data_IF_549507798652
#
_entry.id   IF_549507798652
#
_cell.length_a   1.000
_cell.length_b   1.000
_cell.length_c   1.000
_cell.angle_alpha   90.00
_cell.angle_beta   90.00
_cell.angle_gamma   90.00
#
_symmetry.space_group_name_H-M   'P 1'
#
loop_
_entity.id
_entity.type
_entity.pdbx_description
1 polymer ?
#
# COMPACT_ATOMS: atom_id res chain seq x y z
N UNK A 1 -1.90 -28.76 3.56
CA UNK A 1 -2.16 -30.13 3.30
C UNK A 1 -1.18 -30.20 2.15
N UNK A 2 -0.01 -31.17 2.26
CA UNK A 2 0.56 -31.71 1.50
C UNK A 2 -0.14 -33.22 0.85
N UNK A 3 0.16 -33.58 -0.59
CA UNK A 3 -0.05 -34.26 -0.88
C UNK A 3 0.28 -35.62 -0.13
N UNK A 4 0.88 -36.10 0.88
CA UNK A 4 1.10 -36.91 1.32
C UNK A 4 0.57 -36.41 3.20
N UNK A 5 -0.18 -36.04 3.04
CA UNK A 5 -1.12 -35.48 4.59
C UNK A 5 -0.03 -34.65 5.08
N UNK A 6 0.86 -34.23 5.30
CA UNK A 6 1.87 -33.37 6.33
C UNK A 6 0.78 -32.14 6.08
N UNK A 7 0.84 -31.48 7.22
CA UNK A 7 -0.02 -30.11 7.46
C UNK A 7 1.48 -29.28 7.40
N UNK A 8 1.66 -28.11 6.68
CA UNK A 8 2.51 -27.18 6.40
C UNK A 8 2.13 -26.32 7.84
N UNK A 9 2.48 -25.70 8.80
CA UNK A 9 2.15 -24.68 9.76
C UNK A 9 3.21 -23.48 9.47
N UNK A 10 2.30 -22.37 8.76
CA UNK A 10 3.15 -21.30 9.12
C UNK A 10 2.96 -20.20 10.16
N UNK A 11 3.86 -20.23 10.78
CA UNK A 11 3.33 -18.86 11.65
C UNK A 11 4.13 -17.40 11.52
N UNK A 12 2.70 -17.08 10.95
CA UNK A 12 3.80 -15.37 11.02
C UNK A 12 2.92 -14.64 11.83
N UNK A 13 3.89 -13.59 12.06
CA UNK A 13 3.47 -12.61 12.95
C UNK A 13 3.14 -10.93 12.54
N UNK A 14 1.44 -10.65 11.76
CA UNK A 14 1.16 -9.99 11.51
C UNK A 14 1.50 -8.50 11.75
N UNK A 15 1.87 -7.50 11.44
CA UNK A 15 2.10 -6.19 12.10
C UNK A 15 1.39 -4.96 11.50
N UNK A 16 0.28 -4.60 11.94
CA UNK A 16 -0.75 -3.43 11.97
C UNK A 16 0.39 -2.54 11.51
N UNK A 17 0.01 -1.35 10.98
CA UNK A 17 0.69 0.22 10.75
C UNK A 17 -0.41 0.75 10.74
N UNK A 18 -0.10 1.96 11.67
CA UNK A 18 -1.27 2.83 11.54
C UNK A 18 -1.38 3.74 9.81
N UNK A 19 -2.38 4.35 9.53
CA UNK A 19 -3.02 4.91 8.47
C UNK A 19 -1.60 6.22 8.29
N UNK A 20 -0.99 6.62 9.12
CA UNK A 20 -0.31 7.79 8.99
C UNK A 20 1.26 7.10 8.25
N UNK A 21 1.50 5.80 8.86
CA UNK A 21 2.23 5.42 8.43
C UNK A 21 2.74 4.75 7.38
N UNK A 22 0.97 4.17 7.08
CA UNK A 22 0.90 3.82 5.08
C UNK A 22 0.64 4.40 4.48
N UNK A 23 0.58 5.92 4.77
CA UNK A 23 0.68 7.40 3.87
C UNK A 23 1.92 8.01 3.28
N UNK A 24 2.64 7.43 4.51
CA UNK A 24 4.33 8.18 4.85
C UNK A 24 5.30 7.06 3.72
N UNK A 25 5.23 5.77 3.66
CA UNK A 25 5.50 4.41 3.43
C UNK A 25 4.72 4.97 1.50
N UNK A 26 3.84 5.40 1.28
CA UNK A 26 3.30 5.38 0.03
C UNK A 26 4.10 7.14 -0.75
N UNK A 27 4.10 7.92 0.03
CA UNK A 27 4.80 8.75 -0.41
C UNK A 27 6.39 8.89 -0.78
N UNK A 28 6.79 7.95 0.35
CA UNK A 28 8.59 7.86 -0.24
C UNK A 28 8.42 7.15 -1.18
N UNK A 29 7.76 5.98 -1.72
CA UNK A 29 7.64 5.50 -3.03
C UNK A 29 6.72 6.04 -3.96
N UNK A 30 6.47 7.27 -4.20
CA UNK A 30 6.18 8.27 -5.03
C UNK A 30 4.40 7.69 -5.68
N UNK A 31 4.29 7.49 -4.46
CA UNK A 31 2.51 7.49 -5.16
C UNK A 31 1.52 8.68 -3.98
N UNK A 32 0.29 9.23 -4.53
CA UNK A 32 -0.52 10.12 -3.86
C UNK A 32 -1.31 8.72 -3.16
N UNK A 33 -2.36 9.22 -2.13
CA UNK A 33 -3.61 8.94 -1.84
C UNK A 33 -4.39 8.93 -2.42
N UNK A 34 -5.38 8.85 -3.27
CA UNK A 34 -6.53 9.24 -3.52
C UNK A 34 -7.93 9.09 -2.61
N UNK A 35 -7.90 8.31 -2.06
CA UNK A 35 -9.26 8.05 -1.06
C UNK A 35 -8.71 6.58 -0.13
N UNK A 36 -9.35 6.60 0.93
CA UNK A 36 -9.62 5.52 2.07
C UNK A 36 -10.66 5.52 2.39
N UNK A 37 -11.28 4.12 2.98
CA UNK A 37 -12.19 3.28 3.11
C UNK A 37 -11.65 2.22 4.39
N UNK A 38 -12.99 2.04 5.15
CA UNK A 38 -12.76 1.01 6.22
C UNK A 38 -13.11 -0.30 6.01
N UNK A 39 -13.88 -0.81 4.73
CA UNK A 39 -14.69 -1.50 4.26
C UNK A 39 -13.95 -1.56 2.42
N UNK A 40 -14.82 -3.11 1.95
CA UNK A 40 -14.79 -2.88 0.71
C UNK A 40 -15.58 -2.84 -0.31
N UNK A 41 -16.91 -1.97 0.42
CA UNK A 41 -17.81 -1.43 0.08
C UNK A 41 -17.76 0.05 0.24
N UNK A 42 -16.32 0.60 0.44
CA UNK A 42 -16.52 1.97 0.48
C UNK A 42 -16.77 2.97 1.53
N UNK A 43 -17.57 2.06 2.83
CA UNK A 43 -17.49 2.96 3.48
C UNK A 43 -16.22 4.07 4.21
N UNK A 44 -16.80 5.01 4.83
CA UNK A 44 -16.21 5.87 5.59
C UNK A 44 -14.87 5.09 6.39
N UNK A 45 -13.93 5.49 6.98
CA UNK A 45 -13.04 4.75 7.28
C UNK A 45 -13.06 5.24 8.70
N UNK A 46 -13.67 4.31 9.68
CA UNK A 46 -13.41 4.73 11.58
C UNK A 46 -12.72 4.41 12.27
N UNK A 47 -12.49 4.51 13.45
CA UNK A 47 -11.86 3.94 14.30
C UNK A 47 -12.20 2.56 14.51
N UNK A 48 -13.47 1.99 14.52
CA UNK A 48 -13.58 0.27 15.14
C UNK A 48 -13.53 -0.15 13.04
N UNK A 49 -13.01 0.43 12.32
CA UNK A 49 -13.39 -0.39 10.82
C UNK A 49 -12.50 -1.42 11.13
N UNK A 50 -13.18 -2.66 10.42
CA UNK A 50 -11.97 -3.90 10.43
C UNK A 50 -10.79 -3.42 9.42
N UNK A 51 -10.91 -3.11 8.61
CA UNK A 51 -10.03 -2.95 7.40
C UNK A 51 -9.50 -1.01 7.35
N UNK A 52 -7.97 -1.22 6.35
CA UNK A 52 -7.98 0.32 5.80
C UNK A 52 -7.96 -0.16 4.00
N UNK A 53 -8.39 0.12 3.36
CA UNK A 53 -8.49 -0.15 2.16
C UNK A 53 -8.13 1.31 1.38
N UNK A 54 -6.73 1.69 1.14
CA UNK A 54 -6.43 2.58 0.61
C UNK A 54 -5.98 2.95 -0.90
N UNK A 55 -6.57 3.48 -2.04
CA UNK A 55 -6.79 3.87 -3.62
C UNK A 55 -5.34 4.75 -3.80
N UNK A 56 -4.38 4.20 -4.17
CA UNK A 56 -3.26 5.48 -4.71
C UNK A 56 -2.92 5.32 -5.60
N UNK A 57 -2.25 6.80 -6.36
CA UNK A 57 -2.03 7.01 -7.99
C UNK A 57 -0.59 6.84 -7.57
N UNK A 58 -0.13 6.28 -8.75
CA UNK A 58 1.58 6.44 -9.12
C UNK A 58 2.00 8.43 -9.39
N UNK A 59 2.63 8.78 -9.31
CA UNK A 59 3.08 10.50 -9.41
C UNK A 59 3.89 10.20 -10.91
N UNK A 60 3.35 10.54 -11.89
CA UNK A 60 4.72 10.34 -13.01
C UNK A 60 5.67 10.32 -12.56
N UNK A 61 6.80 9.93 -13.22
CA UNK A 61 8.10 9.67 -13.29
C UNK A 61 8.31 11.16 -13.74
N UNK A 62 9.33 12.24 -12.87
CA UNK A 62 10.17 13.07 -13.01
C UNK A 62 10.47 13.21 -14.66
N UNK A 63 10.31 13.62 -15.49
CA UNK A 63 10.90 13.65 -17.00
C UNK A 63 12.56 13.40 -17.01
N UNK A 64 12.83 12.27 -17.77
CA UNK A 64 14.57 12.36 -17.18
C UNK A 64 15.31 13.68 -18.10
N UNK A 65 15.95 14.32 -17.26
CA UNK A 65 16.88 15.39 -18.09
C UNK A 65 17.78 14.82 -19.01
N UNK A 66 17.26 15.20 -20.19
CA UNK A 66 18.33 14.98 -21.22
C UNK A 66 19.43 15.74 -21.06
N UNK A 67 20.55 15.06 -21.26
CA UNK A 67 21.81 16.70 -20.94
C UNK A 67 21.04 17.64 -22.16
N UNK A 68 21.48 18.59 -21.76
CA UNK A 68 21.37 19.35 -23.29
C UNK A 68 22.51 19.92 -23.53
N UNK A 69 22.64 19.51 -25.00
CA UNK A 69 23.57 19.02 -25.87
C UNK A 69 24.18 20.49 -26.44
N UNK A 70 25.54 21.31 -25.49
CA UNK A 70 26.40 22.40 -25.40
C UNK A 70 26.39 22.17 -26.90
N UNK A 71 26.17 23.50 -27.53
CA UNK A 71 26.54 24.10 -28.72
C UNK A 71 27.33 25.57 -28.83
#
# INVERSE_FOLDING_TARGET
MLPDGRHLVVHETLRYRSLATLVESLGQAGFVVAEVWGDWDREELAEDSPEIIILAQKLPDPPSEEPQAAE
#
